data_IF_411117913769
#
_entry.id   IF_411117913769
#
_cell.length_a   1.000
_cell.length_b   1.000
_cell.length_c   1.000
_cell.angle_alpha   90.00
_cell.angle_beta   90.00
_cell.angle_gamma   90.00
#
_symmetry.space_group_name_H-M   'P 1'
#
loop_
_entity.id
_entity.type
_entity.pdbx_description
1 polymer ?
#
# COMPACT_ATOMS: atom_id res chain seq x y z
N UNK A 1 13.92 -16.07 -10.59
CA UNK A 1 13.33 -14.82 -11.14
C UNK A 1 14.08 -13.12 -10.33
N UNK A 2 13.57 -13.94 -9.22
CA UNK A 2 13.93 -12.53 -8.16
C UNK A 2 15.45 -12.18 -8.20
N UNK A 3 16.51 -13.38 -8.79
CA UNK A 3 17.68 -13.43 -8.45
C UNK A 3 18.59 -12.39 -9.66
N UNK A 4 18.11 -12.75 -11.23
CA UNK A 4 17.90 -12.10 -12.30
C UNK A 4 18.34 -10.59 -11.85
N UNK A 5 17.23 -9.96 -11.30
CA UNK A 5 16.98 -8.25 -11.07
C UNK A 5 18.19 -8.03 -10.20
N UNK A 6 18.27 -9.01 -8.95
CA UNK A 6 19.08 -8.50 -8.14
C UNK A 6 21.04 -8.75 -8.69
N UNK A 7 20.92 -8.88 -9.99
CA UNK A 7 22.43 -9.66 -10.81
C UNK A 7 22.37 -8.01 -11.28
N UNK A 8 21.47 -7.52 -11.88
CA UNK A 8 21.09 -6.16 -12.94
C UNK A 8 21.32 -5.06 -11.82
N UNK A 9 20.76 -4.96 -10.80
CA UNK A 9 20.91 -3.82 -9.84
C UNK A 9 22.70 -3.78 -9.46
N UNK A 10 22.97 -4.86 -9.00
CA UNK A 10 24.62 -5.58 -9.09
C UNK A 10 25.40 -4.90 -9.70
N UNK A 11 24.97 -4.95 -11.07
CA UNK A 11 26.15 -4.32 -11.66
C UNK A 11 26.17 -3.02 -11.89
N UNK A 12 24.74 -2.62 -11.91
CA UNK A 12 24.68 -0.75 -11.79
C UNK A 12 25.14 -0.26 -10.66
N UNK A 13 25.22 -0.41 -9.12
CA UNK A 13 25.95 -0.37 -7.95
C UNK A 13 27.52 -0.69 -8.31
N UNK A 14 27.98 -1.87 -9.27
CA UNK A 14 29.57 -1.59 -9.14
C UNK A 14 29.39 -0.55 -10.96
N UNK A 15 28.80 -0.11 -11.30
CA UNK A 15 29.42 1.05 -12.31
C UNK A 15 29.46 0.67 -13.79
N UNK A 16 29.54 -1.17 -13.91
CA UNK A 16 29.99 -1.95 -14.97
C UNK A 16 28.42 -1.57 -16.33
N UNK A 17 27.32 -1.11 -16.04
CA UNK A 17 26.35 -0.70 -16.91
C UNK A 17 25.52 0.45 -16.17
N UNK A 18 25.35 1.31 -16.97
CA UNK A 18 24.76 2.99 -16.63
C UNK A 18 23.08 2.27 -15.99
N UNK A 19 22.82 3.17 -15.72
CA UNK A 19 20.95 3.22 -15.37
C UNK A 19 20.06 3.18 -16.47
N UNK A 20 20.44 3.88 -17.17
CA UNK A 20 19.92 4.07 -18.73
C UNK A 20 19.78 2.76 -19.51
N UNK A 21 20.94 1.88 -19.82
CA UNK A 21 21.54 0.61 -20.16
C UNK A 21 20.41 -0.39 -19.50
N UNK A 22 20.96 -0.38 -18.50
CA UNK A 22 19.69 -1.22 -17.09
C UNK A 22 18.31 -0.91 -17.04
N UNK A 23 17.60 -0.52 -17.62
CA UNK A 23 16.30 0.00 -17.62
C UNK A 23 15.34 -1.04 -18.17
N UNK A 24 15.74 -1.25 -19.46
CA UNK A 24 15.04 -2.49 -20.36
C UNK A 24 15.37 -3.73 -20.11
N UNK A 25 16.46 -3.96 -19.59
CA UNK A 25 16.68 -5.31 -18.85
C UNK A 25 15.80 -5.59 -17.41
N UNK A 26 15.39 -4.55 -16.91
CA UNK A 26 14.92 -4.17 -14.98
C UNK A 26 13.25 -4.69 -15.86
N UNK A 27 12.99 -3.97 -17.14
CA UNK A 27 11.42 -4.01 -17.73
C UNK A 27 11.08 -5.61 -18.02
N UNK A 28 11.90 -5.86 -18.53
CA UNK A 28 11.97 -7.14 -19.25
C UNK A 28 12.11 -8.44 -18.35
N UNK A 29 12.70 -8.18 -17.09
CA UNK A 29 12.89 -8.93 -16.09
C UNK A 29 11.61 -9.28 -15.22
N UNK A 30 10.98 -7.80 -15.06
CA UNK A 30 9.55 -7.44 -14.15
C UNK A 30 8.55 -8.12 -15.11
N UNK A 31 8.18 -7.76 -16.50
CA UNK A 31 6.92 -7.76 -16.84
C UNK A 31 7.14 -9.46 -16.87
N UNK A 32 8.27 -9.98 -17.41
CA UNK A 32 8.03 -11.61 -17.09
C UNK A 32 7.72 -12.39 -15.89
N UNK A 33 7.75 -11.46 -14.85
CA UNK A 33 7.54 -12.02 -13.40
C UNK A 33 6.18 -11.63 -13.38
N UNK A 34 5.17 -11.11 -13.97
CA UNK A 34 3.65 -10.40 -13.87
C UNK A 34 3.08 -10.81 -15.43
N UNK A 35 2.36 -11.64 -15.69
CA UNK A 35 2.05 -12.17 -16.86
C UNK A 35 0.43 -11.51 -16.37
N UNK A 36 0.22 -10.14 -16.78
CA UNK A 36 -0.91 -9.82 -17.06
C UNK A 36 -0.45 -8.70 -18.59
N UNK A 37 -0.68 -9.04 -19.71
CA UNK A 37 -0.70 -8.54 -21.02
C UNK A 37 -1.58 -6.67 -20.85
N UNK A 38 -0.95 -5.91 -20.45
CA UNK A 38 -1.24 -4.44 -20.84
C UNK A 38 0.08 -4.11 -21.97
N UNK A 39 -0.50 -3.77 -23.56
CA UNK A 39 -0.14 -3.91 -24.48
C UNK A 39 -0.32 -2.07 -24.93
N UNK A 40 0.69 -1.78 -25.29
CA UNK A 40 0.75 0.01 -25.25
C UNK A 40 -0.70 0.26 -25.51
N UNK A 41 -1.30 1.52 -24.92
CA UNK A 41 -2.18 2.45 -25.86
C UNK A 41 -1.74 3.29 -26.59
N UNK A 42 -2.46 3.65 -27.66
CA UNK A 42 -3.22 4.92 -27.33
C UNK A 42 -4.53 5.10 -27.89
N UNK A 43 -5.12 5.77 -27.45
CA UNK A 43 -6.47 6.82 -27.96
C UNK A 43 -7.45 6.28 -27.42
N UNK A 44 -8.20 7.57 -26.74
CA UNK A 44 -9.47 7.57 -26.49
C UNK A 44 -10.66 6.87 -27.45
N UNK A 45 -11.61 6.35 -27.40
CA UNK A 45 -12.75 6.38 -28.39
C UNK A 45 -13.77 6.54 -27.05
N UNK A 46 -14.88 7.59 -27.08
CA UNK A 46 -15.59 7.72 -25.90
C UNK A 46 -17.05 7.26 -26.38
N UNK A 47 -17.11 5.59 -27.26
CA UNK A 47 -18.54 4.79 -26.74
C UNK A 47 -18.15 3.79 -26.79
N UNK A 48 -19.71 3.30 -25.76
CA UNK A 48 -19.85 2.10 -25.73
C UNK A 48 -18.99 0.73 -25.43
N UNK A 49 -19.05 0.44 -24.12
CA UNK A 49 -19.00 -0.73 -23.48
C UNK A 49 -19.11 -0.90 -22.17
N UNK A 50 -20.03 -1.22 -21.62
CA UNK A 50 -20.38 -1.06 -20.35
C UNK A 50 -19.47 -2.64 -19.97
N UNK A 51 -18.32 -2.53 -19.53
CA UNK A 51 -18.13 -3.39 -18.44
C UNK A 51 -19.02 -3.67 -17.12
N UNK A 52 -19.80 -5.15 -17.03
CA UNK A 52 -20.58 -4.96 -15.29
C UNK A 52 -19.31 -4.56 -14.18
N UNK A 53 -19.73 -4.22 -13.52
CA UNK A 53 -18.81 -3.72 -12.48
C UNK A 53 -18.34 -5.33 -12.05
N UNK A 54 -16.69 -5.41 -11.96
CA UNK A 54 -16.47 -6.42 -11.25
C UNK A 54 -16.71 -6.74 -9.69
N UNK A 55 -17.80 -8.40 -10.12
CA UNK A 55 -18.47 -8.78 -8.38
C UNK A 55 -17.58 -8.37 -7.38
N UNK A 56 -18.11 -7.91 -6.29
CA UNK A 56 -16.89 -7.11 -4.62
C UNK A 56 -16.74 -8.93 -4.43
N UNK A 57 -15.14 -9.33 -4.25
CA UNK A 57 -14.84 -10.56 -3.73
C UNK A 57 -15.57 -10.58 -2.66
N UNK A 58 -15.95 -11.50 -2.44
CA UNK A 58 -16.91 -12.47 -1.09
C UNK A 58 -15.40 -12.31 0.01
N UNK A 59 -15.62 -10.98 0.44
CA UNK A 59 -14.74 -10.98 2.11
C UNK A 59 -13.77 -9.99 2.08
N UNK A 60 -13.74 -8.68 0.69
CA UNK A 60 -13.22 -7.62 0.60
C UNK A 60 -14.17 -6.28 1.28
N UNK A 61 -14.27 -6.14 2.52
CA UNK A 61 -14.97 -5.06 3.30
C UNK A 61 -14.25 -3.94 2.44
N UNK A 62 -15.37 -2.93 1.44
CA UNK A 62 -14.63 -1.71 0.92
C UNK A 62 -14.56 -0.61 1.81
N UNK A 63 -14.38 -0.72 3.18
CA UNK A 63 -13.72 0.11 4.01
C UNK A 63 -12.53 0.43 3.88
N UNK A 64 -12.08 1.69 4.38
CA UNK A 64 -10.45 2.14 4.34
C UNK A 64 -10.19 2.65 5.55
N UNK A 65 -8.93 2.16 6.19
CA UNK A 65 -8.61 2.80 7.01
C UNK A 65 -7.48 3.92 6.72
N UNK A 66 -7.87 5.28 7.52
CA UNK A 66 -7.09 6.45 7.15
C UNK A 66 -5.97 6.50 8.45
N UNK A 67 -5.09 6.47 8.18
CA UNK A 67 -3.96 6.78 9.42
C UNK A 67 -3.16 8.31 8.99
N UNK A 68 -3.35 8.82 9.70
CA UNK A 68 -2.50 10.30 10.41
C UNK A 68 -1.84 10.36 11.28
N UNK A 69 -0.28 10.64 10.75
CA UNK A 69 0.54 11.02 11.90
C UNK A 69 1.11 12.22 11.88
N UNK A 70 1.15 13.01 13.07
CA UNK A 70 1.55 14.18 13.47
C UNK A 70 2.85 14.06 13.85
N UNK A 71 4.02 14.89 13.72
CA UNK A 71 5.40 15.16 14.20
C UNK A 71 5.20 16.39 14.68
N UNK A 72 5.26 16.86 16.15
CA UNK A 72 5.27 18.59 16.51
C UNK A 72 4.25 19.01 16.46
N UNK A 73 3.56 18.78 15.99
CA UNK A 73 1.96 19.67 15.79
C UNK A 73 1.90 19.65 14.27
N UNK A 74 2.45 19.22 13.30
CA UNK A 74 2.63 19.01 11.98
C UNK A 74 2.17 17.80 11.50
N UNK A 75 1.42 17.23 10.60
CA UNK A 75 1.49 16.24 9.87
C UNK A 75 2.46 15.71 8.92
N UNK A 76 3.40 14.91 9.52
CA UNK A 76 4.00 14.18 8.72
C UNK A 76 3.63 12.67 7.48
N UNK A 77 2.68 12.10 7.76
CA UNK A 77 1.67 10.81 7.21
C UNK A 77 0.55 11.06 7.28
N UNK A 78 0.24 10.68 5.70
CA UNK A 78 -1.16 10.43 5.70
C UNK A 78 -1.29 9.60 4.44
N UNK A 79 -2.16 8.10 5.09
CA UNK A 79 -2.38 7.13 4.75
C UNK A 79 -3.58 6.70 4.46
N UNK A 80 -3.97 5.99 3.48
CA UNK A 80 -5.35 4.76 3.21
C UNK A 80 -4.89 3.67 2.49
N UNK A 81 -5.15 2.92 4.03
CA UNK A 81 -4.92 1.50 3.69
C UNK A 81 -6.56 0.43 3.31
N UNK A 82 -6.47 -0.26 2.92
CA UNK A 82 -8.17 -1.35 2.46
C UNK A 82 -7.86 -1.61 3.91
N UNK A 83 -9.10 -2.53 4.52
CA UNK A 83 -9.51 -3.28 5.42
C UNK A 83 -8.45 -4.38 5.74
N UNK A 84 -8.36 -5.13 4.43
CA UNK A 84 -8.24 -6.36 3.56
C UNK A 84 -6.40 -6.49 4.07
N UNK A 85 -5.43 -5.56 4.41
CA UNK A 85 -4.47 -5.07 4.63
C UNK A 85 -4.29 -5.07 6.27
N UNK A 86 -5.08 -4.53 6.79
CA UNK A 86 -5.17 -3.65 8.09
C UNK A 86 -4.20 -4.74 9.46
N UNK A 87 -5.02 -6.07 9.46
CA UNK A 87 -4.39 -7.14 9.77
C UNK A 87 -2.74 -7.38 10.07
N UNK A 88 -2.18 -7.23 8.31
CA UNK A 88 -1.24 -7.54 8.39
C UNK A 88 -0.22 -6.16 8.71
N UNK A 89 -0.78 -5.53 7.66
CA UNK A 89 0.07 -3.91 8.74
C UNK A 89 0.15 -3.67 9.92
N UNK A 90 -0.93 -3.91 10.81
CA UNK A 90 -0.34 -4.21 12.54
C UNK A 90 0.52 -5.01 13.51
N UNK A 91 1.20 -5.77 12.06
CA UNK A 91 1.76 -7.19 12.42
C UNK A 91 3.05 -6.43 12.58
N UNK A 92 3.29 -5.57 11.25
CA UNK A 92 4.60 -5.02 10.90
C UNK A 92 5.37 -3.71 11.85
N UNK A 93 4.38 -3.19 11.94
CA UNK A 93 4.59 -1.90 13.09
C UNK A 93 5.99 -2.02 14.00
N UNK A 94 6.18 -1.72 14.16
CA UNK A 94 7.55 -1.92 15.52
C UNK A 94 7.15 -0.84 16.47
N UNK A 95 7.05 -1.42 17.66
CA UNK A 95 6.79 -0.37 18.60
C UNK A 95 5.43 -0.67 19.00
N UNK A 96 4.46 -1.38 17.86
CA UNK A 96 2.73 -1.72 18.66
C UNK A 96 3.01 -2.66 19.29
N UNK A 97 2.56 -2.79 21.06
CA UNK A 97 2.36 -4.41 21.67
C UNK A 97 1.03 -4.90 21.09
N UNK A 98 0.98 -6.53 20.66
CA UNK A 98 -0.28 -7.27 20.46
C UNK A 98 -1.41 -6.84 21.33
N UNK A 99 -1.56 -6.05 22.34
CA UNK A 99 -2.83 -5.62 22.88
C UNK A 99 -3.52 -4.45 22.13
N UNK A 100 -2.50 -3.86 21.77
CA UNK A 100 -2.56 -2.52 21.12
C UNK A 100 -3.45 -2.91 19.62
N UNK A 101 -2.54 -3.60 18.58
CA UNK A 101 -3.11 -4.28 17.02
C UNK A 101 -4.37 -5.10 17.66
N UNK A 102 -4.61 -5.85 19.06
CA UNK A 102 -5.61 -6.66 19.15
C UNK A 102 -6.63 -6.05 19.34
N UNK A 103 -6.86 -4.47 20.22
CA UNK A 103 -7.83 -3.32 20.15
C UNK A 103 -8.13 -2.95 19.23
N UNK A 104 -7.40 -2.50 17.96
CA UNK A 104 -7.76 -1.88 16.66
C UNK A 104 -8.30 -3.36 16.28
N UNK A 105 -7.50 -4.39 16.47
CA UNK A 105 -8.58 -5.30 15.51
C UNK A 105 -9.85 -5.71 15.68
N UNK A 106 -10.33 -5.45 17.03
CA UNK A 106 -11.84 -5.43 17.51
C UNK A 106 -12.54 -4.49 17.12
N UNK A 107 -12.01 -2.77 17.54
CA UNK A 107 -12.61 -1.79 16.54
C UNK A 107 -12.87 -1.72 15.28
N UNK A 108 -11.98 -2.38 14.36
CA UNK A 108 -12.52 -2.66 12.82
C UNK A 108 -13.78 -3.75 12.76
N UNK A 109 -13.65 -4.70 13.35
CA UNK A 109 -14.47 -6.04 13.59
C UNK A 109 -15.58 -5.62 13.96
N UNK A 110 -15.54 -4.71 15.09
CA UNK A 110 -17.23 -4.14 15.10
C UNK A 110 -18.07 -2.99 14.42
N UNK A 111 -17.21 -3.39 13.27
CA UNK A 111 -17.89 -2.45 11.54
C UNK A 111 -17.95 -0.91 12.42
N UNK A 112 -17.83 -0.39 13.36
CA UNK A 112 -17.91 1.01 13.73
C UNK A 112 -17.19 1.77 12.65
N UNK A 113 -17.96 2.92 12.25
CA UNK A 113 -17.44 4.09 11.06
C UNK A 113 -16.78 5.26 12.21
N UNK A 114 -15.76 5.78 11.97
CA UNK A 114 -15.43 6.90 12.51
C UNK A 114 -13.68 6.68 13.31
N UNK A 115 -13.73 7.47 14.29
CA UNK A 115 -12.10 7.18 14.96
C UNK A 115 -12.25 5.93 15.78
N UNK A 116 -11.21 5.37 15.55
CA UNK A 116 -10.77 4.00 16.29
C UNK A 116 -9.56 3.97 17.30
N UNK A 117 -8.42 5.20 16.80
CA UNK A 117 -7.93 4.99 18.07
C UNK A 117 -7.06 6.67 17.69
N UNK A 118 -7.28 7.83 18.98
CA UNK A 118 -6.58 9.21 18.86
C UNK A 118 -5.20 9.46 19.69
N UNK A 119 -4.27 9.24 19.76
CA UNK A 119 -3.08 9.24 20.90
C UNK A 119 -2.44 10.63 20.46
N UNK A 120 -2.44 11.42 21.28
CA UNK A 120 -1.76 12.57 21.27
C UNK A 120 -0.88 12.68 22.49
N UNK A 121 0.65 12.97 22.40
CA UNK A 121 1.88 13.13 23.45
C UNK A 121 2.04 14.35 23.57
N UNK A 122 2.32 14.98 24.92
CA UNK A 122 2.93 15.99 25.82
C UNK A 122 3.80 17.34 24.53
N UNK A 123 4.38 16.50 24.07
CA UNK A 123 5.12 16.74 22.55
C UNK A 123 5.08 17.39 20.91
N UNK A 124 3.27 16.97 21.44
CA UNK A 124 2.60 17.24 20.31
C UNK A 124 2.69 16.09 18.94
N UNK A 125 3.32 15.29 19.05
CA UNK A 125 3.75 14.02 18.30
C UNK A 125 1.97 13.14 18.64
N UNK A 126 1.66 12.72 17.54
CA UNK A 126 0.47 11.64 17.61
C UNK A 126 -0.27 11.18 16.03
N UNK A 127 -0.80 10.18 16.65
CA UNK A 127 -1.20 8.90 15.91
C UNK A 127 -3.19 9.24 15.92
N UNK A 128 -3.70 9.72 14.58
CA UNK A 128 -4.88 9.18 14.75
C UNK A 128 -5.41 7.93 13.32
N UNK A 129 -5.97 7.65 13.82
CA UNK A 129 -6.48 6.36 13.15
C UNK A 129 -8.12 6.24 12.82
N UNK A 130 -8.54 6.32 11.69
CA UNK A 130 -10.65 6.69 11.40
C UNK A 130 -10.45 5.28 10.39
N UNK A 131 -11.86 5.03 10.62
CA UNK A 131 -12.41 3.82 9.31
C UNK A 131 -13.57 5.08 8.15
N UNK A 132 -13.03 4.74 7.56
CA UNK A 132 -14.49 5.69 6.50
C UNK A 132 -14.84 4.49 5.15
#
# INVERSE_FOLDING_TARGET
MRDELAIVLRLVAEGRITPAEAAPLIEALSGASGRAPSGPGPEADPERGSFPPKPPVPGSDPRRLRIRVKERGRQVVNLQIPLAFADTALRMVPGLSDEQGSRIRAAIATRTAGTILDVEDEDGDGVLISTE
#
